data_IF_127559225574
#
_entry.id   IF_127559225574
#
_cell.length_a   1.000
_cell.length_b   1.000
_cell.length_c   1.000
_cell.angle_alpha   90.00
_cell.angle_beta   90.00
_cell.angle_gamma   90.00
#
_symmetry.space_group_name_H-M   'P 1'
#
loop_
_entity.id
_entity.type
_entity.pdbx_description
1 polymer ?
#
# COMPACT_ATOMS: atom_id res chain seq x y z
N UNK A 1 -15.05 -12.68 0.77
CA UNK A 1 -13.88 -11.61 0.33
C UNK A 1 -12.99 -12.11 0.84
N UNK A 2 -12.03 -12.88 -0.44
CA UNK A 2 -10.33 -12.86 0.40
C UNK A 2 -10.06 -11.99 1.29
N UNK A 3 -8.98 -12.40 2.07
CA UNK A 3 -8.80 -11.84 3.28
C UNK A 3 -7.48 -10.39 3.11
N UNK A 4 -7.30 -10.47 1.70
CA UNK A 4 -6.37 -8.94 1.19
C UNK A 4 -7.62 -8.18 0.50
N UNK A 5 -8.60 -8.56 0.17
CA UNK A 5 -9.55 -7.62 -0.60
C UNK A 5 -10.63 -6.82 0.55
N UNK A 6 -10.38 -7.30 1.69
CA UNK A 6 -10.84 -6.48 2.41
C UNK A 6 -9.43 -5.63 3.11
N UNK A 7 -8.44 -6.61 3.59
CA UNK A 7 -6.84 -5.67 3.73
C UNK A 7 -7.11 -4.38 3.06
N UNK A 8 -7.15 -4.14 1.75
CA UNK A 8 -7.26 -3.08 0.61
C UNK A 8 -8.57 -2.49 1.03
N UNK A 9 -9.65 -3.07 1.25
CA UNK A 9 -10.85 -2.20 1.37
C UNK A 9 -10.70 -1.35 2.52
N UNK A 10 -9.99 -1.69 3.58
CA UNK A 10 -9.05 -0.56 5.18
C UNK A 10 -8.35 0.34 4.43
N UNK A 11 -7.22 -0.01 3.81
CA UNK A 11 -6.22 0.86 2.91
C UNK A 11 -6.94 1.83 2.60
N UNK A 12 -8.37 1.75 1.92
CA UNK A 12 -8.92 2.78 0.92
C UNK A 12 -9.73 4.23 1.62
N UNK A 13 -9.72 3.23 2.90
CA UNK A 13 -10.88 4.09 3.81
C UNK A 13 -9.74 4.88 4.73
N UNK A 14 -8.72 4.83 4.61
CA UNK A 14 -7.93 5.75 5.12
C UNK A 14 -7.22 7.09 4.29
N UNK A 15 -7.24 6.33 2.42
CA UNK A 15 -6.12 7.38 1.83
C UNK A 15 -7.69 7.44 0.46
N UNK A 16 -8.81 7.82 0.86
CA UNK A 16 -9.48 8.40 0.50
C UNK A 16 -9.83 9.90 0.52
N UNK A 17 -10.47 11.14 -0.31
CA UNK A 17 -10.93 12.29 -0.15
C UNK A 17 -11.24 12.84 1.01
N UNK A 18 -11.82 12.30 1.81
CA UNK A 18 -12.39 12.40 3.16
C UNK A 18 -11.45 12.35 4.30
N UNK A 19 -10.28 11.28 4.65
CA UNK A 19 -10.29 10.62 5.24
C UNK A 19 -8.86 10.90 4.78
N UNK A 20 -8.09 11.36 4.26
CA UNK A 20 -6.17 11.60 3.58
C UNK A 20 -5.50 12.44 4.60
N UNK A 21 -6.25 13.38 4.96
CA UNK A 21 -5.74 14.67 5.96
C UNK A 21 -5.81 14.03 7.52
N UNK A 22 -6.60 13.25 7.95
CA UNK A 22 -6.45 12.36 8.92
C UNK A 22 -5.51 11.60 9.07
N UNK A 23 -5.46 10.53 7.90
CA UNK A 23 -4.38 9.71 7.56
C UNK A 23 -2.78 10.63 7.72
N UNK A 24 -2.45 11.50 7.24
CA UNK A 24 -1.09 12.16 7.06
C UNK A 24 -0.82 12.52 8.65
N UNK A 25 -1.52 13.36 9.22
CA UNK A 25 -1.29 13.77 10.22
C UNK A 25 -1.11 12.72 11.55
N UNK A 26 -1.57 11.59 11.35
CA UNK A 26 -1.71 10.11 12.38
C UNK A 26 -0.11 9.30 11.82
N UNK A 27 0.36 9.94 10.47
CA UNK A 27 1.46 8.53 10.56
C UNK A 27 2.53 8.90 9.43
N UNK A 28 2.54 10.68 9.16
CA UNK A 28 3.55 11.67 8.13
C UNK A 28 5.16 11.01 9.18
N UNK A 29 5.33 11.65 10.31
CA UNK A 29 6.08 11.25 11.34
C UNK A 29 6.68 9.65 10.99
N UNK A 30 6.07 8.79 11.49
CA UNK A 30 6.24 7.41 11.13
C UNK A 30 6.91 7.15 9.55
N UNK A 31 6.33 7.55 8.10
CA UNK A 31 7.05 7.67 6.98
C UNK A 31 8.23 7.83 6.79
N UNK A 32 8.49 9.04 7.22
CA UNK A 32 9.86 9.99 7.68
C UNK A 32 10.99 9.19 8.11
N UNK A 33 10.54 7.90 9.13
CA UNK A 33 11.05 7.61 10.41
C UNK A 33 12.24 6.14 9.58
N UNK A 34 13.03 6.39 9.08
CA UNK A 34 13.81 4.83 8.48
C UNK A 34 13.37 3.61 9.07
N UNK A 35 13.15 4.09 10.78
CA UNK A 35 13.63 2.60 11.21
C UNK A 35 12.22 2.18 11.73
N UNK A 36 11.04 2.72 11.58
CA UNK A 36 9.56 2.47 11.11
C UNK A 36 9.25 2.00 9.68
N UNK A 37 8.73 0.59 9.89
CA UNK A 37 8.51 -0.50 8.95
C UNK A 37 7.11 -0.37 8.29
N UNK A 38 6.92 -0.41 7.24
CA UNK A 38 5.02 -0.66 6.35
C UNK A 38 4.18 -1.12 7.26
N UNK A 39 4.56 -2.63 7.89
CA UNK A 39 4.13 -2.91 8.45
C UNK A 39 3.19 -2.29 9.51
N UNK A 40 4.45 -1.95 11.01
CA UNK A 40 4.03 -0.93 12.22
C UNK A 40 3.14 0.61 11.28
N UNK A 41 3.20 0.85 10.53
CA UNK A 41 2.57 1.57 9.84
C UNK A 41 0.56 1.55 9.63
N UNK A 42 0.86 0.33 8.91
CA UNK A 42 -0.62 -0.71 8.65
C UNK A 42 -1.01 -1.04 9.83
N UNK A 43 -0.41 -1.44 10.77
CA UNK A 43 -0.86 -1.98 11.97
C UNK A 43 -1.30 -0.15 13.27
N UNK A 44 -0.83 0.43 13.00
CA UNK A 44 -1.33 1.60 13.65
C UNK A 44 -2.66 2.05 13.18
N UNK A 45 -2.77 2.55 11.27
CA UNK A 45 -3.74 2.73 11.39
C UNK A 45 -5.18 1.27 11.15
N UNK A 46 -5.17 0.18 11.66
CA UNK A 46 -6.20 -0.79 11.74
C UNK A 46 -6.16 -1.60 10.41
N UNK A 47 -5.22 -1.68 9.20
CA UNK A 47 -5.84 -1.67 7.77
C UNK A 47 -4.66 -3.72 8.10
N UNK A 48 -3.72 -3.84 9.13
CA UNK A 48 -3.56 -5.06 9.10
C UNK A 48 -4.27 -5.23 10.58
N UNK A 49 -5.13 -6.76 10.65
CA UNK A 49 -6.05 -6.63 11.61
C UNK A 49 -5.63 -8.32 11.79
N UNK A 50 -4.72 -9.19 11.04
CA UNK A 50 -4.50 -10.66 11.38
C UNK A 50 -2.85 -10.84 11.05
N UNK A 51 -2.81 -11.97 11.29
CA UNK A 51 -0.96 -12.42 11.28
C UNK A 51 -1.16 -13.01 9.69
N UNK A 52 -1.79 -13.44 9.16
CA UNK A 52 -2.25 -13.10 7.68
C UNK A 52 -1.36 -12.24 6.98
N UNK A 53 -2.10 -11.34 7.43
CA UNK A 53 -2.01 -9.71 6.64
C UNK A 53 -1.01 -9.32 6.71
N UNK A 54 -0.43 -9.60 7.91
CA UNK A 54 0.76 -9.22 8.60
C UNK A 54 1.78 -10.13 7.84
N UNK A 55 2.32 -10.80 7.40
CA UNK A 55 3.22 -12.09 6.88
C UNK A 55 3.07 -11.67 5.46
N UNK A 56 2.21 -11.07 4.79
CA UNK A 56 2.04 -10.91 3.76
C UNK A 56 2.51 -9.24 3.32
N UNK A 57 2.09 -8.20 4.17
CA UNK A 57 2.95 -7.41 4.56
C UNK A 57 4.59 -7.37 4.23
N UNK A 58 5.11 -8.02 5.29
CA UNK A 58 6.43 -8.92 4.94
C UNK A 58 7.30 -9.71 4.24
N UNK A 59 6.25 -10.18 3.40
CA UNK A 59 6.75 -10.83 2.26
C UNK A 59 6.70 -9.89 1.07
N UNK A 60 5.95 -8.69 1.18
CA UNK A 60 6.55 -7.90 -0.01
C UNK A 60 7.90 -7.46 -0.16
N UNK A 61 8.62 -7.46 -1.67
CA UNK A 61 9.62 -6.92 -1.75
C UNK A 61 9.95 -5.92 -0.92
N UNK A 62 11.39 -5.87 -0.47
CA UNK A 62 11.90 -4.39 -0.17
C UNK A 62 12.20 -3.29 -0.84
N UNK A 63 11.96 -2.95 -1.84
CA UNK A 63 11.83 -2.63 -3.36
C UNK A 63 10.07 -1.40 -3.06
N UNK A 64 9.24 -2.73 -3.20
CA UNK A 64 7.81 -1.98 -3.13
C UNK A 64 7.78 -1.68 -1.82
N UNK A 65 8.02 -2.17 -0.86
CA UNK A 65 7.54 -1.06 0.36
C UNK A 65 8.08 -0.44 0.52
N UNK A 66 9.52 0.31 0.03
CA UNK A 66 10.24 1.46 0.47
C UNK A 66 9.31 1.83 -0.99
N UNK A 67 9.15 2.43 -2.76
CA UNK A 67 8.48 2.75 -3.04
C UNK A 67 7.28 2.92 -2.35
N UNK A 68 6.16 2.10 -1.87
CA UNK A 68 4.87 2.58 -1.43
C UNK A 68 5.15 4.10 -0.24
N UNK A 69 6.28 3.53 0.52
CA UNK A 69 6.69 4.56 1.45
C UNK A 69 6.67 6.22 1.00
N UNK A 70 7.69 6.04 -0.08
CA UNK A 70 7.69 6.94 -0.96
C UNK A 70 6.79 7.94 -1.45
N UNK A 71 6.10 7.05 -1.99
CA UNK A 71 5.00 7.64 -2.48
C UNK A 71 3.25 8.25 -1.82
N UNK A 72 3.55 7.68 -0.70
CA UNK A 72 3.20 8.15 0.64
C UNK A 72 3.73 9.71 0.98
N UNK A 73 4.76 9.53 1.27
CA UNK A 73 5.59 10.68 1.83
C UNK A 73 5.45 11.65 0.81
N UNK A 74 6.09 11.52 -0.74
CA UNK A 74 5.76 12.69 -1.56
C UNK A 74 3.75 12.83 -1.85
N UNK A 75 3.30 12.14 -1.59
CA UNK A 75 1.84 12.85 -1.84
C UNK A 75 1.32 13.74 -0.29
N UNK A 76 1.93 13.09 0.63
CA UNK A 76 1.75 13.77 1.62
C UNK A 76 2.61 15.27 1.76
N UNK A 77 2.94 15.50 0.96
CA UNK A 77 4.38 16.66 1.00
C UNK A 77 3.67 17.66 0.28
N UNK A 78 2.99 17.69 -0.47
CA UNK A 78 1.69 18.53 -0.90
C UNK A 78 0.94 19.35 -0.18
N UNK A 79 0.32 20.51 -0.49
CA UNK A 79 -0.55 21.33 -0.01
C UNK A 79 -1.56 20.81 0.78
N UNK A 80 -2.38 20.12 -0.69
CA UNK A 80 -3.32 19.34 -0.30
C UNK A 80 -3.11 18.21 -0.84
N UNK A 81 -2.65 16.88 0.02
CA UNK A 81 -2.41 15.24 -0.54
C UNK A 81 -3.59 15.09 -1.46
N UNK A 82 -3.35 14.16 -2.27
CA UNK A 82 -4.78 13.41 -3.03
C UNK A 82 -4.89 12.20 -2.61
N UNK A 83 -6.06 11.91 -3.04
CA UNK A 83 -6.54 10.52 -2.92
C UNK A 83 -5.82 9.76 -3.17
N UNK A 84 -5.85 8.35 -2.66
CA UNK A 84 -4.74 7.38 -3.35
C UNK A 84 -5.94 6.12 -3.03
N UNK A 85 -6.28 5.53 -4.36
CA UNK A 85 -7.18 4.54 -4.29
C UNK A 85 -5.78 3.39 -4.53
N UNK A 86 -6.07 2.31 -3.76
CA UNK A 86 -5.47 1.32 -3.82
C UNK A 86 -6.22 -0.41 -4.38
N UNK A 87 -5.99 -1.14 -5.20
CA UNK A 87 -6.43 -2.17 -5.87
C UNK A 87 -4.97 -3.49 -5.84
N UNK A 88 -6.02 -4.15 -5.24
CA UNK A 88 -5.17 -5.69 -4.82
C UNK A 88 -5.35 -6.37 -6.07
N UNK A 89 -4.49 -7.04 -6.99
CA UNK A 89 -4.64 -8.48 -7.93
C UNK A 89 -3.98 -9.62 -7.72
N UNK A 90 -4.69 -10.56 -8.17
CA UNK A 90 -3.64 -11.95 -7.98
C UNK A 90 -2.83 -11.95 -9.17
N UNK A 91 -1.53 -11.88 -8.58
CA UNK A 91 -0.52 -12.45 -9.99
C UNK A 91 0.63 -13.41 -9.27
N UNK A 92 1.57 -13.89 -10.37
CA UNK A 92 2.47 -14.83 -10.27
C UNK A 92 3.78 -13.84 -9.72
N UNK A 93 4.33 -12.80 -10.31
CA UNK A 93 5.42 -11.65 -9.35
C UNK A 93 4.85 -10.64 -8.73
N UNK A 94 5.59 -10.16 -7.97
CA UNK A 94 5.08 -9.17 -7.52
C UNK A 94 5.39 -7.56 -8.31
N UNK A 95 4.13 -7.08 -8.24
CA UNK A 95 4.45 -6.02 -9.36
C UNK A 95 3.29 -4.98 -8.88
N UNK A 96 4.21 -3.53 -8.73
CA UNK A 96 3.44 -2.11 -8.30
C UNK A 96 3.18 -1.26 -9.61
N UNK A 97 2.06 -0.91 -9.81
CA UNK A 97 1.60 0.13 -10.73
C UNK A 97 1.03 1.44 -10.10
N UNK A 98 1.31 2.57 -10.60
CA UNK A 98 1.21 3.89 -10.18
C UNK A 98 0.61 4.28 -10.95
N UNK A 99 -0.28 4.56 -11.16
CA UNK A 99 -0.90 5.99 -12.17
C UNK A 99 -1.25 6.79 -11.37
N UNK A 100 -0.74 8.39 -12.18
CA UNK A 100 -0.51 9.47 -11.12
C UNK A 100 -1.57 10.09 -12.38
N UNK A 101 -2.82 11.10 -12.13
CA UNK A 101 -3.69 12.00 -12.89
C UNK A 101 -3.60 13.49 -12.06
N UNK A 102 -3.11 14.60 -13.01
CA UNK A 102 -2.94 15.49 -12.48
C UNK A 102 -4.94 16.72 -12.02
N UNK A 103 -4.65 17.36 -11.45
CA UNK A 103 -6.18 18.19 -11.33
C UNK A 103 -6.61 18.75 -12.90
N UNK A 104 -7.90 18.65 -13.10
CA UNK A 104 -8.24 19.15 -14.21
C UNK A 104 -9.29 19.93 -14.37
N UNK A 105 -10.27 20.65 -14.92
CA UNK A 105 -11.25 21.69 -14.98
C UNK A 105 -12.70 20.49 -14.43
N UNK A 106 -12.68 19.48 -14.30
CA UNK A 106 -13.35 18.40 -14.08
C UNK A 106 -13.28 17.63 -13.10
N UNK A 107 -12.24 16.85 -12.62
CA UNK A 107 -11.35 16.71 -11.71
C UNK A 107 -10.42 16.79 -11.14
N UNK A 108 -10.14 16.23 -9.58
CA UNK A 108 -9.28 17.05 -8.29
C UNK A 108 -7.99 16.39 -8.59
N UNK A 109 -7.88 15.50 -9.44
CA UNK A 109 -6.78 14.49 -9.89
C UNK A 109 -7.00 13.13 -8.92
N UNK A 110 -5.53 12.43 -9.02
CA UNK A 110 -5.96 11.48 -7.86
C UNK A 110 -4.53 10.32 -8.34
N UNK A 111 -4.29 9.21 -7.37
CA UNK A 111 -3.17 8.49 -7.81
C UNK A 111 -4.17 7.02 -7.28
N UNK A 112 -3.61 5.98 -8.04
CA UNK A 112 -4.02 4.82 -8.66
C UNK A 112 -2.93 3.85 -7.89
N UNK A 113 -2.65 2.93 -7.97
CA UNK A 113 -2.10 2.02 -7.05
C UNK A 113 -2.29 0.75 -7.02
N UNK A 114 -2.02 -0.24 -8.34
CA UNK A 114 -2.30 -1.29 -8.68
C UNK A 114 -1.00 -2.19 -7.73
N UNK A 115 -0.95 -3.11 -6.37
CA UNK A 115 -0.16 -4.37 -6.12
C UNK A 115 -0.84 -5.60 -6.35
N UNK A 116 -0.04 -6.07 -7.58
CA UNK A 116 0.32 -7.97 -7.93
C UNK A 116 0.75 -8.24 -7.14
N UNK A 117 0.57 -9.36 -6.33
CA UNK A 117 1.20 -10.57 -5.38
C UNK A 117 -0.04 -11.66 -5.92
N UNK A 118 1.34 -12.79 -4.82
CA UNK A 118 0.90 -14.08 -5.25
C UNK A 118 -0.37 -14.19 -4.47
N UNK A 119 -1.22 -15.24 -4.35
CA UNK A 119 -2.07 -15.51 -3.35
C UNK A 119 -1.49 -15.84 -2.19
N UNK A 120 -2.45 -15.48 -1.19
CA UNK A 120 -1.84 -15.96 0.50
C UNK A 120 -2.04 -17.31 0.24
N UNK A 121 -0.34 -18.21 0.69
CA UNK A 121 -0.34 -19.97 0.66
C UNK A 121 0.22 -20.31 -0.70
N UNK A 122 0.43 -20.03 -1.64
CA UNK A 122 0.71 -20.23 -3.27
C UNK A 122 2.51 -20.47 -2.46
N UNK A 123 3.31 -21.53 -2.82
CA UNK A 123 4.35 -21.64 -2.59
C UNK A 123 5.15 -20.80 -3.51
N UNK A 124 6.26 -20.13 -3.11
CA UNK A 124 7.45 -19.58 -4.28
C UNK A 124 7.89 -20.58 -5.12
N UNK A 125 8.17 -20.25 -6.37
CA UNK A 125 8.67 -21.21 -7.12
C UNK A 125 9.94 -21.83 -6.58
N UNK A 126 10.03 -22.73 -5.94
CA UNK A 126 11.63 -22.86 -5.47
C UNK A 126 12.38 -23.17 -6.60
N UNK A 127 13.35 -22.28 -6.74
CA UNK A 127 14.54 -22.80 -7.84
C UNK A 127 14.76 -24.11 -7.37
N UNK A 128 14.53 -24.63 -8.12
CA UNK A 128 14.75 -26.28 -7.95
C UNK A 128 16.24 -26.48 -7.61
N UNK A 129 16.27 -27.13 -6.18
CA UNK A 129 17.33 -27.71 -5.68
C UNK A 129 17.93 -29.19 -6.91
N UNK A 130 18.65 -28.73 -8.21
CA UNK A 130 19.37 -29.81 -8.96
C UNK A 130 19.78 -30.58 -8.14
N UNK A 131 19.04 -31.81 -7.55
CA UNK A 131 19.90 -32.92 -7.54
C UNK A 131 20.89 -33.72 -8.46
#
# INVERSE_FOLDING_TARGET
MPAYQRMFGRVNQHFNIDSIGVTRDAIEQALLDPQTNLVSIAETLGIVTTDGERKVLEALPRGIQASLRALLADNFARVQPWEVQFVWEPAYDYRLTVHEAGPSAISDGGISVILGTRYPGDALPTLGTAS
#
